data_IF_726476400807
#
_entry.id   IF_726476400807
#
_cell.length_a   1.000
_cell.length_b   1.000
_cell.length_c   1.000
_cell.angle_alpha   90.00
_cell.angle_beta   90.00
_cell.angle_gamma   90.00
#
_symmetry.space_group_name_H-M   'P 1'
#
loop_
_entity.id
_entity.type
_entity.pdbx_description
1 polymer ?
#
# COMPACT_ATOMS: atom_id res chain seq x y z
N UNK A 1 -43.30 -23.24 24.26
CA UNK A 1 -42.85 -21.90 24.30
C UNK A 1 -41.81 -21.11 23.25
N UNK A 2 -42.07 -21.42 21.86
CA UNK A 2 -41.03 -21.38 21.17
C UNK A 2 -40.71 -20.04 20.67
N UNK A 3 -39.85 -19.11 20.83
CA UNK A 3 -39.56 -17.77 20.55
C UNK A 3 -39.14 -18.26 18.77
N UNK A 4 -39.51 -17.88 17.69
CA UNK A 4 -39.36 -17.91 16.32
C UNK A 4 -38.42 -16.33 16.15
N UNK A 5 -37.48 -16.30 16.60
CA UNK A 5 -36.66 -15.23 15.70
C UNK A 5 -36.73 -14.89 14.12
N UNK A 6 -37.34 -13.93 13.61
CA UNK A 6 -37.92 -13.12 12.20
C UNK A 6 -36.79 -13.10 11.95
N UNK A 7 -36.73 -13.34 10.32
CA UNK A 7 -34.74 -13.00 9.50
C UNK A 7 -35.08 -11.69 9.04
N UNK A 8 -34.03 -11.08 9.12
CA UNK A 8 -33.88 -9.61 9.04
C UNK A 8 -33.86 -9.36 7.25
N UNK A 9 -34.65 -8.62 6.83
CA UNK A 9 -34.82 -8.33 5.42
C UNK A 9 -33.24 -7.53 4.93
N UNK A 10 -32.50 -7.90 4.10
CA UNK A 10 -31.54 -7.58 3.40
C UNK A 10 -32.45 -6.31 2.29
N UNK A 11 -32.10 -5.12 2.37
CA UNK A 11 -32.86 -4.03 1.23
C UNK A 11 -32.01 -4.60 0.21
N UNK A 12 -33.06 -4.14 -1.02
CA UNK A 12 -32.53 -4.71 -2.54
C UNK A 12 -31.97 -3.56 -2.75
N UNK A 13 -31.33 -4.25 -3.91
CA UNK A 13 -30.39 -2.95 -4.57
C UNK A 13 -30.92 -1.91 -5.68
N UNK A 14 -30.36 -0.98 -5.63
CA UNK A 14 -31.23 0.33 -6.19
C UNK A 14 -31.64 0.14 -7.66
N UNK A 15 -31.76 -0.87 -8.16
CA UNK A 15 -31.95 -1.51 -9.66
C UNK A 15 -33.33 -2.17 -9.93
N UNK A 16 -33.50 -2.71 -8.94
CA UNK A 16 -35.60 -2.99 -8.79
C UNK A 16 -36.06 -2.35 -8.84
N UNK A 17 -36.14 -0.51 -8.17
CA UNK A 17 -36.88 -0.26 -8.04
C UNK A 17 -37.37 0.87 -9.39
N UNK A 18 -36.80 0.54 -10.22
CA UNK A 18 -37.34 0.87 -11.86
C UNK A 18 -37.87 0.42 -12.89
N UNK A 19 -38.50 -1.04 -12.19
CA UNK A 19 -39.38 -2.25 -13.07
C UNK A 19 -40.61 -2.64 -12.62
N UNK A 20 -40.77 -1.84 -11.18
CA UNK A 20 -42.39 -1.87 -10.86
C UNK A 20 -43.13 -0.82 -11.15
N UNK A 21 -43.05 0.19 -11.92
CA UNK A 21 -44.33 1.21 -12.11
C UNK A 21 -44.68 1.50 -13.63
N UNK A 22 -44.80 -0.19 -13.84
CA UNK A 22 -45.39 -0.07 -15.27
C UNK A 22 -46.75 -0.60 -14.93
N UNK A 23 -47.93 -0.24 -14.38
CA UNK A 23 -49.12 -0.04 -15.12
C UNK A 23 -50.38 1.27 -14.58
N UNK A 24 -50.42 2.46 -15.43
CA UNK A 24 -51.58 3.16 -15.30
C UNK A 24 -51.13 4.30 -15.27
N UNK A 25 -50.91 5.32 -15.84
CA UNK A 25 -51.19 7.31 -16.11
C UNK A 25 -50.83 7.39 -17.86
N UNK A 26 -52.04 7.53 -18.39
CA UNK A 26 -52.33 8.30 -19.58
C UNK A 26 -51.34 9.45 -19.69
N UNK A 27 -50.49 9.03 -20.93
CA UNK A 27 -49.50 10.14 -21.46
C UNK A 27 -50.00 11.38 -21.51
N UNK A 28 -49.21 12.66 -20.83
CA UNK A 28 -48.62 13.56 -21.22
C UNK A 28 -47.22 13.02 -21.27
N UNK A 29 -46.64 12.78 -22.20
CA UNK A 29 -45.15 13.15 -22.43
C UNK A 29 -44.50 14.32 -22.56
N UNK A 30 -44.07 14.74 -21.15
CA UNK A 30 -43.09 15.56 -20.64
C UNK A 30 -41.84 14.91 -21.22
N UNK A 31 -41.51 16.09 -22.24
CA UNK A 31 -39.68 15.54 -22.88
C UNK A 31 -38.96 16.03 -22.19
N UNK A 32 -38.76 15.63 -20.60
CA UNK A 32 -37.29 15.56 -19.94
C UNK A 32 -36.57 15.84 -20.80
N UNK A 33 -36.16 16.88 -21.19
CA UNK A 33 -34.53 16.97 -21.09
C UNK A 33 -33.68 17.23 -20.46
N UNK A 34 -32.95 15.61 -20.57
CA UNK A 34 -31.85 15.54 -19.56
C UNK A 34 -30.56 15.86 -19.99
N UNK A 35 -29.98 16.82 -19.34
CA UNK A 35 -28.74 17.28 -20.01
C UNK A 35 -27.85 16.44 -20.62
N UNK A 36 -26.84 16.79 -21.59
CA UNK A 36 -26.16 16.14 -22.14
C UNK A 36 -24.88 15.51 -20.90
N UNK A 37 -24.16 16.21 -20.19
CA UNK A 37 -23.64 16.13 -18.79
C UNK A 37 -24.54 15.27 -18.07
N UNK A 38 -25.37 14.96 -18.24
CA UNK A 38 -25.71 13.94 -17.04
C UNK A 38 -26.22 12.14 -17.62
N UNK A 39 -26.14 12.54 -19.18
CA UNK A 39 -26.21 11.57 -20.00
C UNK A 39 -24.70 10.45 -20.00
N UNK A 40 -24.23 11.41 -20.03
CA UNK A 40 -22.68 11.26 -20.40
C UNK A 40 -22.25 10.81 -22.03
N UNK A 41 -21.46 10.60 -23.08
CA UNK A 41 -21.28 10.87 -24.10
C UNK A 41 -19.87 11.61 -24.28
N UNK A 42 -19.37 11.71 -25.68
CA UNK A 42 -18.34 12.13 -25.84
C UNK A 42 -17.40 13.73 -25.37
N UNK A 43 -16.69 13.57 -24.42
CA UNK A 43 -16.45 14.67 -23.89
C UNK A 43 -17.19 14.50 -22.12
N UNK A 44 -18.28 14.12 -22.12
CA UNK A 44 -19.14 14.32 -20.15
C UNK A 44 -19.09 13.09 -20.39
N UNK A 45 -18.83 12.83 -19.07
CA UNK A 45 -18.95 11.62 -17.95
C UNK A 45 -19.67 11.73 -17.01
N UNK A 46 -20.88 10.68 -16.94
CA UNK A 46 -22.48 10.85 -16.29
C UNK A 46 -21.75 11.04 -14.64
N UNK A 47 -22.65 11.38 -13.89
CA UNK A 47 -22.32 11.84 -12.59
C UNK A 47 -22.38 9.99 -11.80
N UNK A 48 -23.28 9.20 -12.40
CA UNK A 48 -23.14 7.70 -11.93
C UNK A 48 -21.76 6.91 -12.28
N UNK A 49 -21.16 7.15 -13.30
CA UNK A 49 -19.63 7.08 -13.56
C UNK A 49 -18.47 7.63 -12.61
N UNK A 50 -19.08 8.86 -12.10
CA UNK A 50 -17.98 9.60 -11.28
C UNK A 50 -17.97 8.91 -10.04
N UNK A 51 -16.87 8.99 -9.11
CA UNK A 51 -16.52 8.65 -7.99
C UNK A 51 -16.32 9.83 -7.13
N UNK A 52 -17.06 9.63 -5.87
CA UNK A 52 -16.74 10.86 -4.45
C UNK A 52 -15.17 10.44 -3.81
N UNK A 53 -13.96 11.03 -4.10
CA UNK A 53 -13.19 10.62 -3.49
C UNK A 53 -12.59 11.86 -2.38
N UNK A 54 -11.82 11.00 -1.33
CA UNK A 54 -10.89 11.86 -0.15
C UNK A 54 -9.59 11.63 -0.05
N UNK A 55 -8.97 12.46 0.13
CA UNK A 55 -7.52 12.73 0.44
C UNK A 55 -7.34 12.57 1.64
N UNK A 56 -6.73 11.74 2.34
CA UNK A 56 -5.91 11.77 4.22
C UNK A 56 -4.69 11.55 3.86
N UNK A 57 -4.41 12.96 4.81
CA UNK A 57 -2.85 13.20 4.45
C UNK A 57 -2.61 13.82 3.34
N UNK A 58 -2.43 15.26 3.08
CA UNK A 58 -2.21 16.00 2.49
C UNK A 58 -0.86 16.88 2.45
N UNK A 59 0.25 15.86 2.89
CA UNK A 59 1.66 15.97 2.77
C UNK A 59 1.87 16.42 1.49
N UNK A 60 3.67 16.25 1.04
CA UNK A 60 3.83 16.37 -0.23
C UNK A 60 3.82 15.08 -1.26
N UNK A 61 3.24 13.93 -0.67
CA UNK A 61 3.05 13.08 -1.39
C UNK A 61 1.52 13.10 -1.82
N UNK A 62 0.70 13.56 -0.80
CA UNK A 62 -0.71 13.36 -0.75
C UNK A 62 -1.51 13.54 -2.45
N UNK A 63 -1.42 15.04 -3.17
CA UNK A 63 -1.57 15.13 -3.67
C UNK A 63 -1.79 13.94 -5.25
N UNK A 64 -0.53 13.34 -5.29
CA UNK A 64 -0.05 11.98 -6.72
C UNK A 64 -0.67 10.92 -5.86
N UNK A 65 -0.62 10.80 -4.94
CA UNK A 65 -1.43 9.32 -4.41
C UNK A 65 -3.17 10.11 -4.94
N UNK A 66 -3.83 10.37 -4.37
CA UNK A 66 -5.42 11.18 -4.91
C UNK A 66 -5.16 10.78 -6.69
N UNK A 67 -4.17 11.54 -7.40
CA UNK A 67 -4.59 11.49 -8.85
C UNK A 67 -4.29 9.88 -9.39
N UNK A 68 -3.88 9.35 -8.87
CA UNK A 68 -3.40 7.52 -8.54
C UNK A 68 -5.37 6.90 -8.35
N UNK A 69 -6.02 7.27 -7.83
CA UNK A 69 -7.14 7.42 -7.73
C UNK A 69 -8.09 6.85 -9.35
N UNK A 70 -7.94 7.81 -10.20
CA UNK A 70 -8.14 7.72 -11.31
C UNK A 70 -9.21 8.91 -11.82
N UNK A 71 -9.43 9.04 -13.45
CA UNK A 71 -9.34 10.61 -13.82
C UNK A 71 -10.66 11.31 -13.55
N UNK A 72 -11.89 9.54 -13.58
CA UNK A 72 -13.23 10.06 -13.04
C UNK A 72 -13.39 9.92 -11.55
N UNK A 73 -12.54 10.80 -10.64
CA UNK A 73 -12.89 10.27 -9.14
C UNK A 73 -12.62 12.19 -9.26
N UNK A 74 -13.67 12.59 -8.19
CA UNK A 74 -14.16 13.98 -7.79
C UNK A 74 -13.28 14.40 -6.31
N UNK A 75 -12.35 15.08 -6.32
CA UNK A 75 -12.04 15.46 -4.75
C UNK A 75 -13.35 16.15 -4.07
N UNK A 76 -13.96 15.12 -2.78
CA UNK A 76 -14.97 15.82 -2.38
C UNK A 76 -14.08 16.54 -0.98
N UNK A 77 -13.28 15.72 -0.49
CA UNK A 77 -12.49 16.38 0.95
C UNK A 77 -11.39 16.13 0.93
N UNK A 78 -10.49 16.84 1.72
CA UNK A 78 -9.26 16.60 2.35
C UNK A 78 -9.36 16.39 3.56
N UNK A 79 -8.35 15.64 4.46
CA UNK A 79 -8.53 15.34 5.49
C UNK A 79 -6.92 15.71 6.09
N UNK A 80 -5.90 16.53 7.19
CA UNK A 80 -4.84 16.35 7.23
C UNK A 80 -4.86 17.34 9.05
N UNK A 81 -4.03 17.01 9.65
CA UNK A 81 -3.84 16.79 11.26
C UNK A 81 -3.55 19.25 11.34
N UNK A 82 -2.88 19.44 9.85
CA UNK A 82 -2.62 20.45 10.23
C UNK A 82 -3.94 21.48 9.75
N UNK A 83 -5.42 20.85 9.93
CA UNK A 83 -6.27 21.46 9.67
C UNK A 83 -6.93 21.83 10.66
N UNK A 84 -6.05 21.98 12.09
CA UNK A 84 -6.74 22.03 13.41
C UNK A 84 -7.69 23.48 13.79
N UNK A 85 -6.90 24.29 12.93
CA UNK A 85 -7.95 25.43 13.28
C UNK A 85 -9.06 25.89 11.87
N UNK A 86 -8.87 25.44 10.62
CA UNK A 86 -9.87 25.09 9.48
C UNK A 86 -10.93 24.22 9.67
N UNK A 87 -11.18 23.26 10.97
CA UNK A 87 -11.90 22.23 10.97
C UNK A 87 -13.19 23.34 10.95
N UNK A 88 -14.66 21.87 9.62
CA UNK A 88 -16.03 21.93 9.26
C UNK A 88 -16.36 22.79 8.51
N UNK A 89 -15.44 23.05 7.37
CA UNK A 89 -15.86 23.25 5.84
C UNK A 89 -16.07 22.19 5.22
N UNK A 90 -17.41 21.79 4.75
CA UNK A 90 -17.40 20.31 4.28
C UNK A 90 -16.67 20.06 3.39
N UNK A 91 -15.35 20.51 3.02
CA UNK A 91 -14.30 20.10 2.23
C UNK A 91 -13.09 20.09 3.05
N UNK A 92 -12.77 20.16 3.93
CA UNK A 92 -11.15 20.29 4.74
C UNK A 92 -11.45 20.13 6.49
N UNK A 93 -10.71 19.04 6.51
CA UNK A 93 -11.11 18.04 7.74
C UNK A 93 -9.61 17.57 8.73
N UNK A 94 -9.98 17.58 10.29
CA UNK A 94 -8.82 17.42 10.79
C UNK A 94 -8.83 16.10 11.15
N UNK A 95 -9.41 15.58 11.54
CA UNK A 95 -9.97 14.21 11.54
C UNK A 95 -10.54 13.43 10.69
N UNK A 96 -10.42 12.21 10.18
CA UNK A 96 -10.89 11.35 9.12
C UNK A 96 -11.63 10.41 9.38
N UNK A 97 -12.05 10.03 10.38
CA UNK A 97 -13.28 9.55 10.64
C UNK A 97 -14.64 10.58 10.13
N UNK A 98 -14.32 11.83 10.55
CA UNK A 98 -15.32 12.45 10.15
C UNK A 98 -15.85 12.82 8.47
N UNK A 99 -14.81 12.63 7.69
CA UNK A 99 -14.38 12.01 5.81
C UNK A 99 -15.21 10.82 5.81
N UNK A 100 -14.95 9.69 6.91
CA UNK A 100 -15.44 8.37 6.61
C UNK A 100 -17.02 8.24 6.73
N UNK A 101 -17.45 8.98 7.72
CA UNK A 101 -18.90 9.40 8.00
C UNK A 101 -19.66 9.62 6.85
N UNK A 102 -19.08 10.26 5.51
CA UNK A 102 -19.88 10.98 4.55
C UNK A 102 -20.01 10.06 3.58
N UNK A 103 -21.66 10.02 2.82
CA UNK A 103 -22.08 8.87 2.25
C UNK A 103 -22.12 8.89 0.56
N UNK A 104 -21.33 10.05 0.24
CA UNK A 104 -20.83 11.14 -0.80
C UNK A 104 -19.31 10.39 -1.47
N UNK A 105 -18.56 9.95 -0.28
CA UNK A 105 -17.34 9.41 -0.46
C UNK A 105 -17.39 7.79 -0.96
N UNK A 106 -16.46 8.08 -1.90
CA UNK A 106 -16.51 5.85 -2.24
C UNK A 106 -15.55 5.45 -2.22
N UNK A 107 -14.27 6.21 -2.25
CA UNK A 107 -12.83 6.04 -2.36
C UNK A 107 -12.13 7.14 -1.56
N UNK A 108 -11.11 6.29 -0.97
CA UNK A 108 -10.08 7.38 -0.58
C UNK A 108 -8.00 7.02 -0.66
N UNK A 109 -7.70 8.17 -0.52
CA UNK A 109 -6.66 7.74 -0.95
C UNK A 109 -5.69 8.39 0.54
N UNK A 110 -4.72 7.52 0.92
CA UNK A 110 -4.50 7.42 2.27
C UNK A 110 -2.34 7.08 2.11
N UNK A 111 -2.23 9.15 2.61
CA UNK A 111 -0.75 9.37 2.34
C UNK A 111 -0.44 9.86 3.41
N UNK A 112 -0.75 9.68 4.48
CA UNK A 112 0.15 9.94 5.86
C UNK A 112 1.19 9.23 6.49
N UNK A 113 1.68 9.55 7.45
CA UNK A 113 2.50 8.87 8.33
C UNK A 113 2.31 7.29 8.28
N UNK A 114 3.14 5.89 7.97
CA UNK A 114 2.91 4.76 7.61
C UNK A 114 2.46 4.00 9.10
N UNK A 115 2.55 4.83 10.67
CA UNK A 115 2.09 4.28 11.56
C UNK A 115 0.56 4.26 11.39
N UNK A 116 -0.22 5.27 10.85
CA UNK A 116 -1.89 5.53 10.50
C UNK A 116 -2.57 4.61 9.58
N UNK A 117 -1.63 4.29 8.44
CA UNK A 117 -2.01 3.22 7.53
C UNK A 117 -2.78 2.22 7.65
N UNK A 118 -2.77 1.52 8.33
CA UNK A 118 -3.62 0.29 8.54
C UNK A 118 -4.64 0.76 9.36
N UNK A 119 -5.15 1.58 10.62
CA UNK A 119 -6.14 1.79 11.14
C UNK A 119 -7.18 2.52 10.30
N UNK A 120 -6.74 3.50 9.36
CA UNK A 120 -7.27 4.17 8.53
C UNK A 120 -7.71 3.59 7.31
N UNK A 121 -7.12 2.50 7.06
CA UNK A 121 -7.40 1.46 6.01
C UNK A 121 -8.41 0.58 6.21
N UNK A 122 -8.61 0.32 7.61
CA UNK A 122 -9.50 -0.80 8.15
C UNK A 122 -10.83 0.15 8.35
N UNK A 123 -10.98 0.82 9.10
CA UNK A 123 -11.40 1.77 9.04
C UNK A 123 -12.51 2.36 7.69
N UNK A 124 -11.82 2.81 6.86
CA UNK A 124 -12.28 3.27 5.42
C UNK A 124 -13.05 1.99 5.16
N UNK A 125 -12.52 0.65 5.07
CA UNK A 125 -13.20 -0.40 3.91
C UNK A 125 -14.64 -0.63 5.40
N UNK A 126 -14.17 -0.76 6.44
CA UNK A 126 -15.57 -0.88 7.46
C UNK A 126 -16.94 -0.17 7.22
N UNK A 127 -16.29 1.43 6.83
CA UNK A 127 -16.87 2.21 6.03
C UNK A 127 -17.70 2.26 4.53
N UNK A 128 -17.10 1.45 4.36
CA UNK A 128 -17.61 0.76 2.57
C UNK A 128 -16.88 1.55 1.68
N UNK A 129 -15.90 2.08 1.71
CA UNK A 129 -15.05 3.10 0.84
C UNK A 129 -13.89 1.73 0.52
N UNK A 130 -13.82 2.51 -1.05
CA UNK A 130 -12.02 1.33 -1.62
C UNK A 130 -11.01 2.42 -1.44
N UNK A 131 -9.80 1.73 -1.04
CA UNK A 131 -8.42 2.20 -0.48
C UNK A 131 -7.29 2.06 -1.32
N UNK A 132 -6.48 3.43 -1.95
CA UNK A 132 -5.65 3.89 -2.40
C UNK A 132 -4.64 3.93 -1.27
N UNK A 133 -3.69 3.38 -0.60
CA UNK A 133 -2.87 3.75 0.64
C UNK A 133 -1.23 3.78 0.36
N UNK A 134 -1.10 4.48 0.57
CA UNK A 134 0.42 4.95 0.53
C UNK A 134 1.72 3.77 0.60
N UNK A 135 2.63 3.39 0.02
CA UNK A 135 3.86 2.62 1.01
C UNK A 135 4.41 3.54 1.92
N UNK A 136 4.83 2.22 2.90
CA UNK A 136 4.67 0.87 3.13
C UNK A 136 2.93 0.72 3.61
N UNK A 137 2.76 -0.55 3.27
CA UNK A 137 1.50 -0.90 3.52
C UNK A 137 0.57 -0.38 5.23
N UNK A 138 1.55 -0.84 6.07
CA UNK A 138 1.49 -0.80 7.35
C UNK A 138 2.85 -0.82 7.90
N UNK A 139 2.95 -0.62 9.14
CA UNK A 139 3.91 -0.35 10.35
C UNK A 139 4.47 -1.39 10.98
N UNK A 140 3.46 -3.08 11.20
CA UNK A 140 3.68 -3.70 11.60
C UNK A 140 3.22 -4.94 11.18
N UNK A 141 4.13 -6.09 11.30
CA UNK A 141 3.62 -7.43 10.17
C UNK A 141 1.82 -7.55 10.61
N UNK A 142 1.52 -7.77 11.55
CA UNK A 142 0.10 -8.08 12.61
C UNK A 142 -0.64 -6.89 11.88
N UNK A 143 -0.20 -5.76 12.04
CA UNK A 143 -1.36 -4.48 11.12
C UNK A 143 -1.37 -5.24 9.50
N UNK A 144 -0.53 -5.53 8.70
CA UNK A 144 -0.63 -6.15 7.38
C UNK A 144 -2.00 -7.55 7.16
N UNK A 145 -1.65 -8.64 7.91
CA UNK A 145 -2.46 -9.62 8.20
C UNK A 145 -4.24 -9.00 8.63
N UNK A 146 -3.96 -8.01 9.31
CA UNK A 146 -5.53 -7.36 9.79
C UNK A 146 -6.31 -6.62 8.72
N UNK A 147 -4.88 -5.57 8.05
CA UNK A 147 -5.50 -5.69 6.54
C UNK A 147 -6.14 -5.87 5.63
N UNK A 148 -5.18 -7.27 5.28
CA UNK A 148 -5.70 -8.70 4.56
C UNK A 148 -7.34 -8.92 5.05
N UNK A 149 -7.23 -9.21 6.17
CA UNK A 149 -8.33 -9.47 6.73
C UNK A 149 -10.00 -8.61 6.31
N UNK A 150 -9.69 -7.43 6.76
CA UNK A 150 -10.67 -6.67 6.59
C UNK A 150 -10.87 -6.38 5.36
N UNK A 151 -10.09 -6.56 4.21
CA UNK A 151 -10.54 -6.28 2.62
C UNK A 151 -10.81 -7.57 2.18
N UNK A 152 -11.35 -8.96 2.78
CA UNK A 152 -11.84 -9.79 2.64
C UNK A 152 -13.09 -9.91 3.11
N UNK A 153 -13.94 -9.04 4.46
CA UNK A 153 -14.39 -9.52 5.17
C UNK A 153 -15.02 -8.12 4.49
N UNK A 154 -15.25 -7.35 3.87
CA UNK A 154 -16.01 -5.97 3.61
C UNK A 154 -15.63 -5.94 2.12
N UNK A 155 -15.33 -7.19 1.31
CA UNK A 155 -15.45 -6.90 -0.11
C UNK A 155 -14.75 -5.84 -0.90
N UNK A 156 -13.82 -4.89 -0.09
CA UNK A 156 -13.04 -3.39 -0.50
C UNK A 156 -12.27 -3.90 -1.73
N UNK A 157 -11.61 -2.61 -2.47
CA UNK A 157 -10.75 -2.90 -3.32
C UNK A 157 -9.89 -2.53 -2.81
N UNK A 158 -8.15 -2.87 -1.88
CA UNK A 158 -7.29 -2.10 -1.95
C UNK A 158 -6.07 -1.99 -2.86
N UNK A 159 -5.71 -0.95 -3.32
CA UNK A 159 -3.90 -1.02 -4.01
C UNK A 159 -3.61 -0.33 -2.63
N UNK A 160 -2.03 -0.53 -2.96
CA UNK A 160 -1.08 -0.23 -2.49
C UNK A 160 -0.29 1.19 -3.36
N UNK A 161 0.34 1.99 -2.83
CA UNK A 161 1.16 3.00 -3.96
C UNK A 161 2.73 2.54 -4.12
N UNK A 162 2.54 1.54 -4.59
CA UNK A 162 3.97 0.92 -5.45
C UNK A 162 3.69 1.03 -7.10
N UNK A 163 4.88 1.13 -7.55
CA UNK A 163 5.17 1.09 -9.06
C UNK A 163 5.47 -0.67 -9.49
N UNK A 164 5.15 -0.81 -10.56
CA UNK A 164 5.39 -2.16 -11.20
C UNK A 164 4.66 -3.27 -11.16
N UNK A 165 3.73 -3.40 -10.38
CA UNK A 165 2.18 -4.25 -10.44
C UNK A 165 1.23 -4.16 -11.67
N UNK A 166 1.07 -2.15 -11.79
CA UNK A 166 0.27 -1.35 -12.17
C UNK A 166 0.49 -1.07 -13.59
N UNK A 167 -0.31 -1.19 -14.41
CA UNK A 167 -0.43 -0.50 -16.15
C UNK A 167 1.16 0.01 -16.44
N UNK A 168 1.13 1.14 -16.39
CA UNK A 168 1.95 1.70 -17.74
C UNK A 168 3.50 1.74 -17.00
N UNK A 169 3.98 1.00 -15.50
CA UNK A 169 5.09 0.97 -14.32
C UNK A 169 5.55 -0.39 -14.99
N UNK A 170 5.09 -1.38 -15.54
CA UNK A 170 5.73 -2.32 -15.78
C UNK A 170 7.33 -2.32 -16.44
N UNK A 171 8.27 -2.97 -15.46
CA UNK A 171 9.55 -3.46 -16.74
C UNK A 171 9.66 -4.75 -17.33
N UNK A 172 10.20 -4.64 -18.08
CA UNK A 172 10.06 -5.77 -19.32
C UNK A 172 11.04 -6.75 -18.58
N UNK A 173 12.33 -5.88 -18.10
CA UNK A 173 13.11 -7.16 -17.02
C UNK A 173 12.49 -7.86 -15.93
N UNK A 174 11.76 -7.10 -15.06
CA UNK A 174 10.70 -8.01 -14.21
C UNK A 174 9.82 -8.99 -14.91
N UNK A 175 9.13 -8.35 -15.92
CA UNK A 175 8.13 -9.54 -16.10
C UNK A 175 8.91 -11.02 -16.96
N UNK A 176 10.17 -10.45 -17.45
CA UNK A 176 11.15 -11.49 -18.10
C UNK A 176 11.62 -12.36 -16.50
N UNK A 177 11.75 -12.31 -15.56
CA UNK A 177 12.36 -12.79 -14.92
C UNK A 177 11.68 -13.46 -14.16
N UNK A 178 9.61 -12.88 -14.29
CA UNK A 178 8.42 -13.52 -13.48
C UNK A 178 8.13 -14.87 -14.61
N UNK A 179 8.60 -14.74 -15.45
CA UNK A 179 8.53 -15.92 -16.82
C UNK A 179 9.46 -17.07 -16.64
N UNK A 180 10.56 -16.36 -16.66
CA UNK A 180 11.89 -17.47 -15.90
C UNK A 180 11.56 -18.35 -14.48
N UNK A 181 11.07 -17.46 -13.44
CA UNK A 181 11.11 -18.14 -12.37
C UNK A 181 9.90 -18.71 -12.52
N UNK A 182 8.76 -18.60 -12.99
CA UNK A 182 7.39 -19.51 -13.13
C UNK A 182 7.14 -20.56 -13.92
N UNK A 183 8.07 -20.27 -15.22
CA UNK A 183 7.88 -21.39 -15.61
C UNK A 183 8.52 -22.59 -15.19
N UNK A 184 8.80 -22.83 -14.36
CA UNK A 184 9.85 -24.40 -13.45
C UNK A 184 11.45 -24.76 -14.68
N UNK A 185 11.95 -24.19 -15.75
CA UNK A 185 12.83 -24.36 -16.17
C UNK A 185 14.27 -24.10 -15.68
N UNK A 186 14.06 -23.01 -14.84
CA UNK A 186 15.04 -22.80 -13.86
C UNK A 186 14.66 -23.15 -12.47
N UNK A 187 15.69 -24.48 -12.45
CA UNK A 187 15.67 -24.85 -10.74
C UNK A 187 17.49 -24.50 -9.91
N UNK A 188 17.77 -23.86 -10.84
CA UNK A 188 19.21 -23.07 -9.30
C UNK A 188 19.32 -21.86 -9.67
N UNK A 189 18.08 -21.09 -9.59
CA UNK A 189 18.09 -19.45 -8.95
C UNK A 189 18.55 -19.56 -7.69
N UNK A 190 19.25 -19.25 -6.84
CA UNK A 190 19.71 -19.23 -5.58
C UNK A 190 18.99 -18.11 -4.62
N UNK A 191 19.16 -16.87 -5.45
CA UNK A 191 18.60 -15.62 -5.17
C UNK A 191 19.67 -14.34 -5.77
N UNK A 192 19.31 -12.97 -5.01
CA UNK A 192 19.29 -11.55 -6.05
C UNK A 192 20.16 -11.00 -4.86
N UNK A 193 20.76 -10.06 -5.37
CA UNK A 193 21.50 -9.35 -4.56
C UNK A 193 21.03 -8.08 -4.76
N UNK A 194 20.99 -6.83 -4.94
CA UNK A 194 20.35 -5.65 -5.30
C UNK A 194 21.32 -4.82 -4.59
N UNK A 195 22.55 -4.27 -5.42
CA UNK A 195 23.42 -3.37 -5.14
C UNK A 195 22.90 -1.73 -5.13
N UNK A 196 21.94 -1.13 -4.77
CA UNK A 196 21.17 -0.15 -4.96
C UNK A 196 21.50 1.29 -4.41
N UNK A 197 22.43 2.37 -4.25
CA UNK A 197 22.33 3.53 -3.85
C UNK A 197 20.59 4.03 -4.24
N UNK A 198 20.51 5.09 -3.39
CA UNK A 198 19.03 5.73 -3.40
C UNK A 198 18.51 4.77 -2.30
N UNK A 199 18.47 3.80 -1.55
CA UNK A 199 17.83 4.16 -0.32
C UNK A 199 17.86 5.00 0.82
N UNK A 200 18.56 5.94 0.68
CA UNK A 200 18.52 7.29 1.44
C UNK A 200 19.03 6.89 2.76
N UNK A 201 19.36 5.82 3.49
CA UNK A 201 19.57 5.59 4.69
C UNK A 201 20.61 6.72 5.64
N UNK A 202 21.18 7.36 5.13
CA UNK A 202 21.94 8.75 5.72
C UNK A 202 20.65 9.83 5.81
N UNK A 203 19.57 10.38 4.63
CA UNK A 203 18.94 11.34 4.86
C UNK A 203 17.84 10.68 5.54
N UNK A 204 17.35 9.48 5.57
CA UNK A 204 15.79 9.50 6.52
C UNK A 204 16.56 8.99 7.62
N UNK A 205 17.96 8.91 8.65
CA UNK A 205 18.32 8.81 9.92
C UNK A 205 17.40 9.72 11.10
N UNK A 206 17.06 9.32 12.09
CA UNK A 206 16.54 10.05 13.06
C UNK A 206 16.99 10.98 13.76
N UNK A 207 16.84 12.23 14.75
CA UNK A 207 17.94 12.51 15.68
C UNK A 207 17.61 11.63 17.33
N UNK A 208 19.07 11.64 17.59
CA UNK A 208 18.74 11.14 18.61
C UNK A 208 18.67 11.93 19.97
N UNK A 209 17.68 12.09 20.69
CA UNK A 209 17.56 12.53 21.81
C UNK A 209 16.71 14.29 21.27
N UNK A 210 16.48 14.59 20.59
CA UNK A 210 15.96 16.25 19.90
C UNK A 210 15.37 16.62 20.86
N UNK A 211 15.81 18.03 20.89
CA UNK A 211 15.40 18.52 21.91
C UNK A 211 14.26 19.48 22.11
N UNK A 212 13.07 19.29 22.67
CA UNK A 212 11.75 19.35 22.68
C UNK A 212 11.22 20.96 21.97
N UNK A 213 10.20 21.23 21.45
CA UNK A 213 9.88 22.63 21.11
C UNK A 213 8.63 22.97 21.30
N UNK A 214 8.05 23.93 21.04
CA UNK A 214 6.67 24.42 21.07
C UNK A 214 5.95 23.54 19.73
N UNK A 215 4.50 23.12 20.21
CA UNK A 215 3.72 22.49 19.02
C UNK A 215 3.55 23.97 18.49
N UNK A 216 2.94 23.77 17.20
CA UNK A 216 2.29 24.72 16.82
C UNK A 216 0.85 24.64 16.64
N UNK A 217 0.82 26.50 16.85
CA UNK A 217 -0.81 26.07 16.86
C UNK A 217 -1.80 25.49 15.87
N UNK A 218 -1.72 25.10 14.57
CA UNK A 218 -2.28 24.91 13.49
C UNK A 218 -1.74 23.25 13.09
N UNK A 219 -1.06 22.70 14.32
CA UNK A 219 -1.14 21.19 14.64
C UNK A 219 -1.56 20.21 15.52
N UNK A 220 -2.34 19.49 14.88
CA UNK A 220 -2.80 18.62 16.56
C UNK A 220 -2.12 17.24 16.61
N UNK A 221 -1.16 17.70 17.33
CA UNK A 221 0.44 16.79 17.54
C UNK A 221 -0.63 15.23 18.35
N UNK A 222 -1.06 15.72 18.69
CA UNK A 222 -2.00 14.28 19.48
C UNK A 222 -2.50 13.39 18.56
N UNK A 223 -3.22 13.77 17.59
CA UNK A 223 -3.86 13.49 16.51
C UNK A 223 -2.38 12.68 15.68
N UNK A 224 -1.97 13.81 15.22
CA UNK A 224 -0.07 13.18 14.52
C UNK A 224 0.33 11.94 14.92
N UNK A 225 0.45 11.90 16.45
CA UNK A 225 1.04 10.60 16.84
C UNK A 225 0.06 9.81 16.49
N UNK A 226 -0.98 9.60 17.38
CA UNK A 226 -2.18 9.07 17.24
C UNK A 226 -2.20 7.66 17.36
N UNK A 227 -2.02 6.12 16.89
CA UNK A 227 -1.16 4.87 17.67
C UNK A 227 -0.03 5.02 17.98
N UNK A 228 0.65 5.69 17.60
CA UNK A 228 2.11 5.75 18.22
C UNK A 228 2.35 6.63 19.74
N UNK A 229 3.31 5.92 20.65
CA UNK A 229 3.49 7.29 21.82
C UNK A 229 3.25 8.29 21.49
N UNK A 230 2.63 9.32 22.53
CA UNK A 230 2.98 10.48 22.08
C UNK A 230 4.80 11.22 22.92
N UNK A 231 5.26 11.60 21.98
CA UNK A 231 6.78 12.07 22.29
C UNK A 231 6.19 13.16 21.85
N UNK A 232 7.29 14.06 23.06
CA UNK A 232 7.68 15.63 22.59
C UNK A 232 7.51 16.12 21.48
N UNK A 233 6.91 17.02 20.86
CA UNK A 233 6.79 17.86 19.86
C UNK A 233 8.78 18.21 19.06
N UNK A 234 8.80 18.01 18.46
CA UNK A 234 10.20 18.70 17.54
C UNK A 234 10.04 18.22 16.31
N UNK A 235 10.34 18.96 15.18
CA UNK A 235 10.47 19.79 13.82
C UNK A 235 10.53 18.25 13.01
N UNK A 236 11.61 17.61 13.56
CA UNK A 236 12.16 16.15 12.68
C UNK A 236 11.83 15.29 13.16
N UNK A 237 10.40 15.33 13.84
CA UNK A 237 9.55 14.11 13.78
C UNK A 237 8.37 14.50 13.36
N UNK A 238 7.67 15.64 12.53
CA UNK A 238 7.03 15.78 11.72
C UNK A 238 7.40 16.27 10.15
N UNK A 239 6.14 15.95 8.85
CA UNK A 239 7.15 15.99 7.92
C UNK A 239 7.74 14.92 7.26
N UNK A 240 8.84 14.95 5.94
CA UNK A 240 9.35 14.46 5.42
C UNK A 240 10.30 13.45 6.35
N UNK A 241 10.88 14.22 7.89
CA UNK A 241 11.59 13.41 8.16
C UNK A 241 11.03 12.51 9.20
N UNK A 242 9.74 12.13 9.47
CA UNK A 242 8.93 11.59 10.43
C UNK A 242 9.49 10.00 10.07
N UNK A 243 10.27 9.64 8.77
CA UNK A 243 10.50 8.79 8.39
C UNK A 243 12.01 8.02 9.09
N UNK A 244 12.74 9.10 10.17
CA UNK A 244 13.60 8.59 10.92
C UNK A 244 13.24 8.08 12.00
N UNK A 245 12.16 7.94 12.27
CA UNK A 245 11.88 7.35 13.65
C UNK A 245 10.67 6.12 13.77
N UNK A 246 11.47 4.88 14.81
CA UNK A 246 10.66 3.84 14.84
C UNK A 246 9.37 4.00 15.28
N UNK A 247 8.96 4.71 15.71
CA UNK A 247 7.69 4.89 16.30
C UNK A 247 6.69 5.47 14.77
N UNK A 248 6.96 6.23 14.03
CA UNK A 248 6.33 6.16 12.79
C UNK A 248 6.38 5.73 11.68
N UNK A 249 7.56 5.18 11.10
CA UNK A 249 7.97 4.66 10.12
C UNK A 249 9.28 3.88 10.39
N UNK A 250 10.45 3.71 9.74
CA UNK A 250 11.62 2.84 9.59
C UNK A 250 12.81 3.05 8.80
N UNK A 251 12.80 4.48 8.74
CA UNK A 251 13.95 4.93 7.73
C UNK A 251 14.04 4.86 6.67
N UNK A 252 15.06 5.04 5.75
CA UNK A 252 15.35 4.76 4.21
C UNK A 252 15.03 3.28 3.74
N UNK A 253 14.81 2.12 5.10
CA UNK A 253 14.56 1.14 4.08
C UNK A 253 13.02 0.96 4.17
N UNK A 254 11.89 1.29 5.10
CA UNK A 254 10.67 1.18 4.86
C UNK A 254 10.28 2.29 4.15
N UNK A 255 10.89 3.60 3.70
CA UNK A 255 10.33 4.45 2.80
C UNK A 255 10.94 3.53 1.35
N UNK A 256 12.33 3.69 0.89
CA UNK A 256 12.69 3.45 -0.27
C UNK A 256 12.67 1.66 -1.12
N UNK A 257 12.74 1.09 0.41
CA UNK A 257 12.73 -0.52 0.04
C UNK A 257 11.75 -1.13 -0.23
N UNK A 258 10.88 -0.62 -0.07
CA UNK A 258 9.62 -1.14 -0.71
C UNK A 258 9.57 -1.03 -2.05
N UNK A 259 9.75 -0.29 -2.80
CA UNK A 259 9.97 0.09 -4.25
C UNK A 259 11.01 -1.31 -4.93
N UNK A 260 11.85 -1.65 -4.11
CA UNK A 260 12.52 -2.53 -4.52
C UNK A 260 12.45 -4.01 -4.16
N UNK A 261 11.62 -4.12 -3.01
CA UNK A 261 10.98 -5.25 -2.25
C UNK A 261 9.38 -5.70 -2.94
N UNK A 262 8.83 -4.87 -3.48
CA UNK A 262 7.17 -5.39 -4.20
C UNK A 262 7.69 -5.91 -5.46
N UNK A 263 8.54 -4.90 -6.25
CA UNK A 263 9.01 -5.64 -8.01
C UNK A 263 9.90 -7.01 -7.77
N UNK A 264 10.36 -7.21 -6.34
CA UNK A 264 11.35 -8.47 -6.39
C UNK A 264 10.65 -9.88 -6.25
N UNK A 265 9.47 -9.66 -4.92
CA UNK A 265 8.74 -10.32 -4.57
C UNK A 265 7.49 -11.01 -5.67
N UNK A 266 7.48 -10.00 -6.81
CA UNK A 266 6.48 -10.24 -7.50
C UNK A 266 7.22 -11.01 -8.61
N UNK A 267 8.32 -10.65 -9.05
CA UNK A 267 9.09 -11.25 -10.28
C UNK A 267 9.63 -12.39 -9.95
N UNK A 268 9.55 -12.80 -8.70
CA UNK A 268 10.60 -13.94 -8.09
C UNK A 268 9.14 -15.27 -7.17
N UNK A 269 8.36 -14.64 -8.06
CA UNK A 269 6.93 -15.82 -7.59
C UNK A 269 6.88 -15.75 -5.95
N UNK A 270 6.83 -15.19 -5.44
CA UNK A 270 6.99 -15.12 -3.53
C UNK A 270 5.98 -14.30 -3.32
N UNK A 271 4.86 -13.76 -3.62
CA UNK A 271 3.56 -13.05 -3.59
C UNK A 271 2.68 -13.65 -2.27
N UNK A 272 3.10 -15.13 -2.22
CA UNK A 272 2.38 -16.15 -1.38
C UNK A 272 3.27 -16.73 -0.02
N UNK A 273 4.34 -16.20 -0.19
CA UNK A 273 5.63 -16.35 1.23
C UNK A 273 6.45 -15.50 1.88
N UNK A 274 7.00 -15.60 2.37
CA UNK A 274 7.78 -14.22 3.01
C UNK A 274 9.37 -15.21 3.80
N UNK A 275 10.27 -14.90 3.71
CA UNK A 275 11.69 -15.25 4.44
C UNK A 275 11.26 -15.88 5.73
N UNK A 276 11.84 -16.80 5.92
CA UNK A 276 11.82 -17.80 6.99
C UNK A 276 13.35 -17.25 7.92
N UNK A 277 14.59 -16.87 7.25
CA UNK A 277 15.99 -16.36 8.30
C UNK A 277 15.75 -15.19 7.61
N UNK A 278 16.32 -14.34 8.57
CA UNK A 278 16.59 -12.52 8.06
C UNK A 278 18.09 -12.31 8.95
N UNK A 279 19.12 -11.87 8.82
CA UNK A 279 19.76 -11.79 8.92
C UNK A 279 20.42 -10.12 8.53
N UNK A 280 20.71 -9.28 9.38
CA UNK A 280 21.17 -7.48 8.66
C UNK A 280 22.89 -7.46 9.66
N UNK A 281 23.19 -6.54 8.92
CA UNK A 281 24.68 -5.72 9.03
C UNK A 281 24.43 -4.25 9.57
N UNK A 282 24.81 -3.97 10.89
CA UNK A 282 24.84 -2.48 10.93
C UNK A 282 24.50 -2.34 12.04
N UNK A 283 25.55 -0.66 12.63
CA UNK A 283 25.63 -0.20 13.99
C UNK A 283 24.42 -0.86 14.96
N UNK A 284 24.58 -1.00 15.99
CA UNK A 284 23.71 -0.69 17.62
C UNK A 284 22.34 0.33 17.09
N UNK A 285 21.33 -0.14 17.01
CA UNK A 285 20.28 0.54 16.85
C UNK A 285 20.03 1.69 18.06
N UNK A 286 20.01 2.70 17.85
CA UNK A 286 19.27 3.37 18.70
C UNK A 286 17.55 3.26 18.69
N UNK A 287 16.97 3.12 19.80
CA UNK A 287 15.85 2.95 20.31
C UNK A 287 14.53 3.33 19.89
N UNK A 288 14.66 4.66 19.47
CA UNK A 288 13.80 5.75 19.16
C UNK A 288 14.42 5.93 17.58
N UNK A 289 15.05 6.56 17.59
CA UNK A 289 15.72 6.95 16.11
C UNK A 289 16.38 5.57 15.16
N UNK A 290 15.97 5.73 14.15
CA UNK A 290 16.33 4.78 12.84
C UNK A 290 18.03 5.64 12.43
N UNK A 291 18.59 4.68 12.42
CA UNK A 291 20.22 4.75 11.94
C UNK A 291 20.72 4.23 10.71
N UNK A 292 22.16 4.10 10.61
CA UNK A 292 22.55 3.38 9.58
C UNK A 292 22.77 2.15 9.37
N UNK A 293 22.26 1.53 8.54
CA UNK A 293 22.45 -0.19 8.16
C UNK A 293 23.36 -0.27 7.01
N UNK A 294 24.07 -1.38 6.89
CA UNK A 294 24.93 -2.06 5.64
C UNK A 294 24.17 -2.84 4.79
N UNK A 295 23.58 -4.11 5.52
CA UNK A 295 23.05 -4.69 4.11
C UNK A 295 21.99 -5.99 4.95
N UNK A 296 21.31 -6.31 4.62
CA UNK A 296 19.94 -7.61 5.16
C UNK A 296 20.00 -8.44 4.31
N UNK A 297 20.04 -9.84 4.76
CA UNK A 297 19.73 -10.65 4.12
C UNK A 297 18.60 -11.46 4.07
N UNK A 298 17.76 -12.25 3.37
CA UNK A 298 16.54 -12.35 3.61
C UNK A 298 16.41 -14.34 2.68
N UNK A 299 16.24 -15.14 3.65
CA UNK A 299 16.15 -16.43 2.85
C UNK A 299 14.67 -17.16 3.19
N UNK A 300 14.25 -17.65 1.98
CA UNK A 300 13.20 -18.56 2.10
C UNK A 300 13.49 -19.67 2.35
N UNK A 301 12.09 -20.84 2.40
CA UNK A 301 12.12 -21.78 2.51
C UNK A 301 13.03 -22.60 1.28
N UNK A 302 12.80 -22.50 0.65
CA UNK A 302 13.46 -23.06 -1.11
C UNK A 302 14.69 -22.62 -1.05
N UNK A 303 15.36 -21.93 -0.43
CA UNK A 303 16.51 -21.71 0.26
C UNK A 303 17.28 -20.20 -1.16
N UNK A 304 15.67 -19.88 -2.22
CA UNK A 304 16.07 -18.56 -2.24
C UNK A 304 16.82 -17.58 -1.15
N UNK A 305 17.47 -16.38 -1.93
CA UNK A 305 18.19 -15.67 -0.71
C UNK A 305 17.58 -14.11 -1.50
N UNK A 306 16.92 -13.08 -0.79
CA UNK A 306 17.11 -12.13 -1.32
C UNK A 306 17.79 -10.84 -0.39
N UNK A 307 18.90 -9.97 -0.76
CA UNK A 307 20.25 -9.28 -0.29
C UNK A 307 19.80 -8.18 -0.51
N UNK A 308 19.48 -6.71 -0.05
CA UNK A 308 19.54 -5.90 0.01
C UNK A 308 20.60 -5.06 0.61
N UNK A 309 21.65 -4.31 0.07
CA UNK A 309 22.62 -3.67 -0.04
C UNK A 309 22.71 -2.26 0.18
N UNK A 310 22.59 -1.31 1.18
CA UNK A 310 22.69 -0.10 1.34
C UNK A 310 23.70 0.85 0.67
N UNK A 311 24.80 0.38 0.37
CA UNK A 311 26.27 1.02 0.59
C UNK A 311 26.46 2.01 1.21
N UNK A 312 25.60 2.30 1.98
CA UNK A 312 25.82 3.69 2.31
C UNK A 312 26.56 3.66 4.26
N UNK A 313 26.71 1.98 4.49
CA UNK A 313 27.56 1.71 5.58
C UNK A 313 28.11 0.61 5.87
N UNK A 314 29.55 0.29 6.61
CA UNK A 314 30.50 -0.75 6.60
C UNK A 314 30.74 -1.16 5.32
N UNK A 315 31.08 -2.49 5.33
CA UNK A 315 31.59 -3.17 4.19
C UNK A 315 30.42 -3.98 2.94
N UNK A 316 30.29 -3.65 2.34
CA UNK A 316 29.06 -4.37 1.40
C UNK A 316 29.33 -5.89 1.33
N UNK A 317 28.00 -6.13 0.99
CA UNK A 317 27.52 -7.65 0.93
C UNK A 317 28.24 -8.94 0.42
N UNK A 318 29.43 -10.09 0.89
CA UNK A 318 30.10 -10.34 0.13
C UNK A 318 29.47 -11.99 0.06
N UNK A 319 28.84 -12.40 0.94
CA UNK A 319 28.00 -13.86 0.97
C UNK A 319 27.62 -14.60 0.41
N UNK A 320 27.28 -13.95 -0.72
CA UNK A 320 26.44 -14.45 -2.16
C UNK A 320 26.85 -14.53 -3.28
N UNK A 321 27.54 -15.86 -3.92
CA UNK A 321 28.18 -15.95 -5.08
C UNK A 321 27.00 -15.96 -6.44
N UNK A 322 25.79 -16.13 -5.73
CA UNK A 322 24.69 -16.34 -7.04
C UNK A 322 24.20 -15.32 -7.75
N UNK A 323 24.26 -15.20 -8.98
CA UNK A 323 23.85 -14.23 -9.93
C UNK A 323 22.59 -13.75 -9.67
N UNK A 324 22.06 -12.43 -10.36
CA UNK A 324 20.19 -13.35 -11.16
C UNK A 324 20.33 -14.22 -12.25
N UNK A 325 18.78 -14.62 -12.44
CA UNK A 325 18.86 -15.56 -13.15
C UNK A 325 18.80 -14.76 -14.73
N UNK A 326 18.90 -15.17 -15.87
CA UNK A 326 19.35 -14.52 -17.43
C UNK A 326 18.76 -15.80 -17.91
N UNK A 327 18.18 -15.32 -18.76
CA UNK A 327 17.57 -16.03 -20.29
C UNK A 327 18.48 -16.93 -21.00
N UNK A 328 20.41 -16.56 -20.79
CA UNK A 328 20.95 -17.19 -21.45
C UNK A 328 21.51 -18.46 -20.80
N UNK A 329 20.73 -18.74 -19.50
CA UNK A 329 21.06 -20.05 -18.70
C UNK A 329 20.59 -20.94 -18.96
N UNK A 330 19.45 -21.08 -19.99
CA UNK A 330 18.44 -21.69 -20.70
C UNK A 330 19.17 -22.69 -21.62
N UNK A 331 18.84 -23.66 -22.26
CA UNK A 331 18.84 -24.06 -23.40
C UNK A 331 18.34 -22.98 -24.46
N UNK A 332 18.68 -23.11 -25.72
CA UNK A 332 18.13 -22.18 -26.96
C UNK A 332 16.92 -22.61 -26.79
N UNK A 333 16.18 -23.88 -26.92
CA UNK A 333 14.92 -24.22 -27.22
C UNK A 333 13.96 -23.91 -25.94
N UNK A 334 14.32 -23.71 -24.90
CA UNK A 334 13.82 -23.22 -23.58
C UNK A 334 13.69 -21.93 -23.13
N UNK A 335 15.26 -21.05 -24.31
CA UNK A 335 14.85 -20.18 -24.17
C UNK A 335 13.78 -19.19 -24.85
N UNK A 336 13.13 -19.80 -26.42
CA UNK A 336 12.34 -19.86 -27.04
C UNK A 336 11.07 -19.95 -26.49
N UNK A 337 10.62 -20.99 -25.98
CA UNK A 337 9.42 -21.08 -25.14
C UNK A 337 9.48 -20.05 -23.94
N UNK A 338 10.14 -19.54 -22.97
CA UNK A 338 10.04 -18.23 -22.03
C UNK A 338 9.78 -17.52 -22.95
N UNK A 339 10.06 -16.76 -24.55
CA UNK A 339 9.87 -15.93 -25.30
C UNK A 339 8.58 -15.59 -25.63
N UNK A 340 7.93 -17.09 -25.79
CA UNK A 340 6.94 -17.35 -26.74
C UNK A 340 5.43 -17.16 -25.75
N UNK A 341 5.89 -17.25 -24.07
CA UNK A 341 5.31 -17.55 -23.27
C UNK A 341 4.58 -15.60 -22.85
N UNK A 342 2.94 -15.42 -22.93
CA UNK A 342 2.66 -14.53 -22.59
C UNK A 342 3.12 -13.98 -21.28
N UNK A 343 3.18 -12.35 -21.48
CA UNK A 343 3.36 -11.72 -20.14
C UNK A 343 2.35 -11.93 -19.27
N UNK A 344 2.86 -11.62 -18.62
CA UNK A 344 1.46 -11.74 -16.97
C UNK A 344 0.58 -10.78 -17.21
N UNK A 345 -0.40 -10.60 -16.88
CA UNK A 345 -1.44 -9.43 -17.20
C UNK A 345 -1.49 -8.58 -15.98
N UNK A 346 -1.32 -7.24 -16.15
CA UNK A 346 -1.31 -6.06 -15.38
C UNK A 346 -2.72 -6.10 -14.72
N UNK A 347 -2.25 -6.10 -13.46
CA UNK A 347 -3.78 -5.99 -12.60
C UNK A 347 -4.01 -4.47 -13.25
N UNK A 348 -5.31 -4.24 -12.89
CA UNK A 348 -5.87 -2.42 -13.09
C UNK A 348 -5.84 -1.96 -12.82
N UNK A 349 -6.06 -0.79 -13.22
CA UNK A 349 -5.90 0.66 -13.15
C UNK A 349 -6.99 0.57 -11.08
N UNK A 350 -6.66 1.68 -10.29
CA UNK A 350 -7.71 1.58 -9.32
C UNK A 350 -8.99 2.04 -9.23
N UNK A 351 -8.96 2.70 -10.54
CA UNK A 351 -10.25 3.44 -10.72
C UNK A 351 -11.40 2.28 -11.42
N UNK A 352 -10.56 1.44 -12.45
CA UNK A 352 -10.94 -0.11 -13.34
C UNK A 352 -11.27 -1.16 -12.43
N UNK A 353 -11.06 -1.41 -11.36
CA UNK A 353 -10.82 -2.44 -10.23
C UNK A 353 -11.90 -2.02 -9.45
N UNK A 354 -11.84 -0.88 -9.40
CA UNK A 354 -13.74 -0.20 -8.36
C UNK A 354 -14.50 -0.86 -9.18
N UNK A 355 -14.42 0.03 -10.24
CA UNK A 355 -15.71 -0.55 -10.94
C UNK A 355 -16.34 -2.08 -11.82
N UNK A 356 -14.93 -2.36 -11.42
CA UNK A 356 -15.46 -3.92 -11.88
C UNK A 356 -15.53 -4.61 -10.77
N UNK A 357 -15.07 -4.40 -9.34
CA UNK A 357 -14.81 -5.54 -8.26
C UNK A 357 -13.88 -6.22 -8.10
N UNK A 358 -12.50 -5.95 -9.59
CA UNK A 358 -11.65 -7.13 -9.94
C UNK A 358 -10.14 -6.46 -9.35
N UNK A 359 -9.28 -6.98 -8.98
CA UNK A 359 -9.15 -8.59 -8.74
C UNK A 359 -9.36 -7.83 -7.22
N UNK A 360 -10.17 -8.69 -6.66
CA UNK A 360 -9.73 -8.67 -4.58
C UNK A 360 -8.77 -9.41 -4.25
N UNK A 361 -8.31 -9.04 -3.20
CA UNK A 361 -6.79 -10.06 -2.48
C UNK A 361 -5.48 -9.41 -3.14
N UNK A 362 -5.48 -8.01 -3.30
CA UNK A 362 -4.53 -7.57 -3.83
C UNK A 362 -3.92 -6.95 -2.20
N UNK A 363 -4.33 -7.00 -1.08
CA UNK A 363 -3.76 -6.42 0.06
C UNK A 363 -2.93 -8.23 0.84
N UNK A 364 -3.41 -8.84 -0.25
CA UNK A 364 -2.27 -10.18 0.55
C UNK A 364 -0.42 -9.78 0.06
N UNK A 365 -0.91 -9.69 -1.10
CA UNK A 365 0.88 -9.10 -1.76
C UNK A 365 0.97 -8.18 -0.99
N UNK A 366 0.65 -6.64 -1.22
CA UNK A 366 1.16 -5.89 -0.24
C UNK A 366 1.62 -5.99 1.21
N UNK A 367 0.81 -7.18 1.92
CA UNK A 367 1.31 -7.53 2.94
C UNK A 367 2.54 -8.45 2.89
N UNK A 368 2.52 -9.07 2.05
CA UNK A 368 3.70 -10.00 1.96
C UNK A 368 4.97 -9.14 1.50
N UNK A 369 5.09 -8.49 0.82
CA UNK A 369 6.29 -6.91 0.28
C UNK A 369 6.36 -6.48 1.69
N UNK A 370 5.34 -5.70 2.27
CA UNK A 370 5.35 -5.19 3.09
C UNK A 370 6.00 -5.76 4.54
N UNK A 371 5.80 -7.28 4.87
CA UNK A 371 6.60 -8.15 5.66
C UNK A 371 7.77 -8.06 5.39
N UNK A 372 8.64 -7.93 4.26
CA UNK A 372 9.99 -7.79 4.19
C UNK A 372 11.15 -7.06 4.62
N UNK A 373 9.92 -5.80 4.32
CA UNK A 373 10.82 -4.29 5.25
C UNK A 373 10.71 -4.62 7.07
N UNK A 374 9.78 -4.90 7.36
CA UNK A 374 9.13 -5.19 9.22
C UNK A 374 10.17 -6.07 9.55
N UNK A 375 10.49 -7.22 8.93
CA UNK A 375 11.80 -8.31 9.30
C UNK A 375 13.25 -7.55 8.99
N UNK A 376 13.58 -6.95 7.84
CA UNK A 376 14.65 -6.53 7.79
C UNK A 376 14.56 -5.51 9.30
N UNK A 377 13.55 -4.71 9.48
CA UNK A 377 14.13 -3.74 10.06
C UNK A 377 13.79 -4.15 11.71
N UNK A 378 13.67 -5.28 11.74
CA UNK A 378 13.26 -6.52 13.72
C UNK A 378 14.62 -6.94 13.17
N UNK A 379 15.67 -6.98 12.15
CA UNK A 379 17.14 -7.95 12.00
C UNK A 379 17.96 -6.72 12.48
N UNK A 380 17.66 -5.20 11.84
CA UNK A 380 18.09 -4.13 12.16
C UNK A 380 18.22 -3.66 13.50
N UNK A 381 17.63 -3.47 14.37
CA UNK A 381 16.68 -2.91 15.62
C UNK A 381 17.50 -3.60 16.48
N UNK A 382 17.24 -5.30 16.58
CA UNK A 382 17.64 -6.28 17.93
C UNK A 382 19.20 -6.66 17.33
N UNK A 383 20.09 -6.38 15.55
CA UNK A 383 21.12 -6.80 16.03
C UNK A 383 21.47 -8.69 15.67
N UNK A 384 20.30 -9.20 15.69
CA UNK A 384 19.69 -10.64 16.05
C UNK A 384 19.41 -10.73 14.59
N UNK A 385 19.73 -12.52 14.26
CA UNK A 385 19.47 -13.42 13.60
C UNK A 385 17.71 -13.46 13.83
N UNK A 386 16.87 -13.34 12.69
CA UNK A 386 15.59 -13.45 13.19
C UNK A 386 15.12 -14.93 12.35
N UNK A 387 14.28 -15.93 13.13
CA UNK A 387 13.70 -17.12 12.16
C UNK A 387 12.38 -16.06 12.36
N UNK A 388 11.56 -16.50 11.40
CA UNK A 388 10.05 -16.37 10.93
C UNK A 388 9.52 -17.50 10.23
N UNK A 389 8.43 -17.71 10.92
CA UNK A 389 7.00 -18.51 10.33
C UNK A 389 6.39 -17.99 9.40
N UNK A 390 6.28 -17.80 8.38
CA UNK A 390 5.28 -17.25 7.33
C UNK A 390 4.23 -17.66 7.42
N UNK A 391 3.56 -18.84 7.76
CA UNK A 391 2.22 -19.35 8.22
C UNK A 391 1.63 -18.82 9.48
N UNK A 392 2.57 -18.77 10.52
CA UNK A 392 2.02 -18.24 11.69
C UNK A 392 2.36 -16.81 12.26
N UNK A 393 2.88 -16.28 11.05
CA UNK A 393 3.63 -14.29 11.21
C UNK A 393 3.98 -14.23 11.96
N UNK A 394 4.64 -15.30 12.96
CA UNK A 394 5.50 -14.91 14.16
C UNK A 394 7.35 -15.20 14.55
#
# INVERSE_FOLDING_TARGET
MSNESKPVQMGQPRRHFLSSASSAITAAAVFQIVPRHVLGGQGYTPPSETLGGALIGCGGRGNSTFAGLGKNVKRLASCDVKYKKSADNKTLYSDFRRVLERSDIDVVAIATPPHWHALITIAAMQAGKDVLCEKPLTRFIAEGRAVVNAEKRYGRILQLGTYGRYGNFRNRDHMLKHKLMTSGLLTDCKGVHIKRGGLKVKQWSGYVNPVPQAIPDTLDWDMYCGPSPLRPFHPHRHGGSHRGYWDYEGGGLADMGQHHFDPVQWSYGKDHTSPVEIVASGPPADPLACGMWGWVELRYADGFTFVMDSREWGPGYNRMTAREPALSDLSVTDQKKILAMPDPAPWPDFEDAVKTRQPLGRAEAAHRSSTLLHLANIAIRTGRKIQYDPIAEQ
#
